data_IF_685420317763
#
_entry.id   IF_685420317763
#
_cell.length_a   1.000
_cell.length_b   1.000
_cell.length_c   1.000
_cell.angle_alpha   90.00
_cell.angle_beta   90.00
_cell.angle_gamma   90.00
#
_symmetry.space_group_name_H-M   'P 1'
#
loop_
_entity.id
_entity.type
_entity.pdbx_description
1 polymer ?
#
# COMPACT_ATOMS: atom_id res chain seq x y z
N UNK A 1 -3.82 -54.62 -49.12
CA UNK A 1 -3.62 -54.52 -47.54
C UNK A 1 -5.14 -53.69 -47.29
N UNK A 2 -6.12 -54.26 -46.81
CA UNK A 2 -6.74 -53.12 -46.23
C UNK A 2 -8.07 -53.42 -47.34
N UNK A 3 -8.87 -54.40 -47.91
CA UNK A 3 -9.69 -54.85 -47.84
C UNK A 3 -11.25 -53.67 -47.14
N UNK A 4 -12.45 -53.23 -48.08
CA UNK A 4 -13.60 -53.98 -48.10
C UNK A 4 -14.46 -53.71 -47.20
N UNK A 5 -15.96 -52.64 -48.02
CA UNK A 5 -17.20 -53.20 -48.14
C UNK A 5 -17.81 -53.55 -47.40
N UNK A 6 -19.13 -52.84 -47.06
CA UNK A 6 -20.39 -53.56 -46.87
C UNK A 6 -21.19 -53.07 -45.22
N UNK A 7 -22.50 -52.92 -45.37
CA UNK A 7 -23.94 -52.98 -44.45
C UNK A 7 -24.04 -52.64 -43.53
N UNK A 8 -25.21 -51.17 -43.39
CA UNK A 8 -26.40 -51.51 -43.22
C UNK A 8 -27.11 -51.68 -42.23
N UNK A 9 -27.94 -51.45 -41.29
CA UNK A 9 -29.36 -51.96 -40.90
C UNK A 9 -29.12 -51.70 -38.99
N UNK A 10 -30.12 -51.46 -38.09
CA UNK A 10 -31.22 -51.11 -38.62
C UNK A 10 -31.70 -49.84 -37.17
N UNK A 11 -32.47 -49.36 -37.29
CA UNK A 11 -33.86 -48.85 -36.33
C UNK A 11 -34.11 -49.91 -34.85
N UNK A 12 -34.39 -48.48 -34.23
CA UNK A 12 -36.08 -48.68 -33.94
C UNK A 12 -36.17 -47.46 -32.74
N UNK A 13 -37.34 -46.86 -33.02
CA UNK A 13 -37.89 -45.84 -32.41
C UNK A 13 -38.76 -46.30 -31.47
N UNK A 14 -38.99 -45.56 -29.95
CA UNK A 14 -39.67 -45.38 -28.78
C UNK A 14 -41.17 -46.25 -28.88
N UNK A 15 -41.80 -47.35 -27.74
CA UNK A 15 -42.77 -47.10 -27.38
C UNK A 15 -42.70 -47.79 -26.16
N UNK A 16 -43.28 -46.91 -24.78
CA UNK A 16 -44.33 -47.03 -23.89
C UNK A 16 -43.86 -47.96 -22.64
N UNK A 17 -43.94 -47.43 -21.70
CA UNK A 17 -44.96 -47.91 -20.48
C UNK A 17 -45.17 -47.28 -19.34
N UNK A 18 -46.52 -47.28 -19.17
CA UNK A 18 -47.11 -45.81 -17.96
C UNK A 18 -46.84 -46.21 -16.52
N UNK A 19 -46.77 -45.16 -16.10
CA UNK A 19 -47.12 -44.65 -14.15
C UNK A 19 -47.27 -45.91 -13.41
N UNK A 20 -46.34 -45.91 -12.23
CA UNK A 20 -46.82 -45.75 -10.55
C UNK A 20 -46.38 -45.13 -9.91
N UNK A 21 -46.83 -44.02 -9.90
CA UNK A 21 -46.98 -43.52 -7.97
C UNK A 21 -46.22 -43.45 -7.11
N UNK A 22 -46.20 -42.02 -6.57
CA UNK A 22 -46.31 -41.40 -5.16
C UNK A 22 -44.89 -41.00 -4.51
N UNK A 23 -44.44 -40.09 -3.87
CA UNK A 23 -43.88 -39.65 -3.04
C UNK A 23 -42.75 -39.18 -3.33
N UNK A 24 -41.83 -37.94 -3.39
CA UNK A 24 -42.24 -36.61 -2.72
C UNK A 24 -41.07 -35.38 -3.14
N UNK A 25 -41.59 -34.13 -3.14
CA UNK A 25 -40.40 -32.85 -3.13
C UNK A 25 -40.09 -32.36 -4.21
N UNK A 26 -40.66 -31.06 -4.32
CA UNK A 26 -40.31 -29.98 -5.57
C UNK A 26 -38.54 -30.01 -4.94
N UNK A 27 -38.33 -29.66 -5.57
CA UNK A 27 -36.82 -28.72 -5.99
C UNK A 27 -37.17 -28.05 -7.72
N UNK A 28 -37.81 -26.70 -7.26
CA UNK A 28 -37.59 -26.43 -8.46
C UNK A 28 -35.89 -25.49 -8.62
N UNK A 29 -35.89 -26.21 -10.20
CA UNK A 29 -34.92 -26.08 -10.53
C UNK A 29 -35.50 -24.37 -11.31
N UNK A 30 -35.49 -23.30 -10.76
CA UNK A 30 -34.75 -21.91 -10.78
C UNK A 30 -33.60 -21.83 -11.77
N UNK A 31 -33.77 -22.26 -13.12
CA UNK A 31 -32.41 -21.63 -13.54
C UNK A 31 -32.79 -19.96 -13.89
N UNK A 32 -32.06 -19.36 -13.38
CA UNK A 32 -31.18 -17.88 -13.45
C UNK A 32 -30.56 -17.80 -14.62
N UNK A 33 -31.47 -16.98 -14.74
CA UNK A 33 -31.06 -16.38 -16.42
C UNK A 33 -29.87 -16.00 -15.45
N UNK A 34 -28.77 -16.09 -15.99
CA UNK A 34 -27.66 -15.27 -15.61
C UNK A 34 -27.77 -14.17 -16.93
N UNK A 35 -27.80 -12.64 -16.67
CA UNK A 35 -27.48 -11.39 -17.20
C UNK A 35 -26.08 -11.52 -18.22
N UNK A 36 -25.90 -11.33 -19.19
CA UNK A 36 -24.59 -11.58 -20.29
C UNK A 36 -23.36 -10.59 -19.73
N UNK A 37 -23.71 -10.04 -18.28
CA UNK A 37 -23.00 -8.84 -17.75
C UNK A 37 -22.21 -9.13 -16.55
N UNK A 38 -23.36 -10.56 -15.82
CA UNK A 38 -22.63 -10.92 -14.72
C UNK A 38 -21.45 -12.23 -15.09
N UNK A 39 -20.43 -11.48 -16.11
CA UNK A 39 -19.15 -12.07 -15.86
C UNK A 39 -18.02 -11.63 -14.59
N UNK A 40 -18.29 -12.08 -13.55
CA UNK A 40 -17.37 -11.94 -12.30
C UNK A 40 -16.54 -12.84 -12.58
N UNK A 41 -15.35 -12.59 -13.10
CA UNK A 41 -14.20 -13.19 -13.30
C UNK A 41 -13.59 -13.54 -12.75
N UNK A 42 -14.29 -14.47 -11.66
CA UNK A 42 -13.31 -14.69 -10.51
C UNK A 42 -11.67 -15.16 -10.99
N UNK A 43 -11.04 -13.67 -9.91
CA UNK A 43 -9.48 -13.97 -10.31
C UNK A 43 -8.73 -14.95 -9.27
N UNK A 44 -8.26 -15.75 -10.07
CA UNK A 44 -7.23 -16.98 -9.65
C UNK A 44 -6.61 -16.81 -8.13
N UNK A 45 -6.80 -17.44 -7.57
CA UNK A 45 -5.75 -17.21 -6.12
C UNK A 45 -4.28 -17.44 -6.35
N UNK A 46 -3.44 -17.25 -5.71
CA UNK A 46 -1.97 -16.34 -5.80
C UNK A 46 -1.25 -17.16 -4.93
N UNK A 47 -0.63 -18.18 -5.69
CA UNK A 47 0.04 -19.07 -4.31
C UNK A 47 1.73 -18.64 -4.83
N UNK A 48 2.21 -18.49 -3.40
CA UNK A 48 3.90 -18.17 -3.34
C UNK A 48 4.40 -19.25 -2.20
N UNK A 49 5.93 -19.32 -2.16
CA UNK A 49 6.42 -19.90 -1.83
C UNK A 49 6.41 -19.11 0.36
N UNK A 50 6.57 -20.33 1.06
CA UNK A 50 6.91 -20.31 2.31
C UNK A 50 8.34 -20.35 2.16
N UNK A 51 9.52 -19.78 2.83
CA UNK A 51 10.70 -20.08 3.29
C UNK A 51 10.96 -19.83 4.38
N UNK A 52 12.40 -20.30 4.41
CA UNK A 52 13.39 -20.31 5.82
C UNK A 52 13.96 -19.66 5.93
N UNK A 53 13.98 -18.97 7.25
CA UNK A 53 15.30 -18.18 7.82
C UNK A 53 16.56 -19.00 8.13
N UNK A 54 16.46 -20.17 8.79
CA UNK A 54 17.43 -20.53 9.37
C UNK A 54 18.91 -20.75 8.81
N UNK A 55 18.78 -20.90 7.45
CA UNK A 55 19.94 -21.08 6.50
C UNK A 55 20.08 -20.41 5.51
N UNK A 56 21.21 -20.07 5.33
CA UNK A 56 21.36 -18.85 3.94
C UNK A 56 20.82 -19.06 2.87
N UNK A 57 21.20 -20.65 2.41
CA UNK A 57 20.33 -21.75 1.35
C UNK A 57 19.30 -21.53 1.19
N UNK A 58 18.23 -21.41 0.35
CA UNK A 58 17.00 -21.08 0.16
C UNK A 58 16.28 -22.79 0.01
N UNK A 59 15.58 -22.69 1.00
CA UNK A 59 14.62 -23.97 1.18
C UNK A 59 13.44 -23.26 1.27
N UNK A 60 12.06 -24.01 0.60
CA UNK A 60 11.16 -24.23 -0.01
C UNK A 60 9.68 -24.80 0.77
N UNK A 61 9.46 -24.27 1.68
CA UNK A 61 8.73 -25.06 3.36
C UNK A 61 7.27 -25.87 2.82
N UNK A 62 6.40 -24.89 2.41
CA UNK A 62 4.94 -24.69 1.98
C UNK A 62 4.85 -23.65 0.82
N UNK A 63 3.30 -24.04 0.32
CA UNK A 63 2.79 -22.81 -0.99
C UNK A 63 1.54 -22.54 0.08
N UNK A 64 1.65 -20.88 0.08
CA UNK A 64 0.19 -20.35 0.57
C UNK A 64 -0.90 -19.71 -0.43
N UNK A 65 -1.51 -19.88 -0.23
CA UNK A 65 -2.54 -19.10 -1.29
C UNK A 65 -3.15 -17.45 -0.89
N UNK A 66 -3.06 -16.80 -1.67
CA UNK A 66 -3.35 -15.28 -1.14
C UNK A 66 -4.37 -14.24 -2.20
N UNK A 67 -5.33 -14.12 -1.41
CA UNK A 67 -6.39 -13.74 -1.61
C UNK A 67 -6.12 -12.61 -2.98
N UNK A 68 -6.53 -13.02 -4.12
CA UNK A 68 -6.70 -12.01 -5.66
C UNK A 68 -7.07 -10.54 -5.14
N UNK A 69 -8.32 -10.08 -4.49
CA UNK A 69 -8.64 -9.03 -4.21
C UNK A 69 -7.64 -7.81 -3.41
N UNK A 70 -6.40 -8.76 -3.03
CA UNK A 70 -5.24 -8.10 -1.97
C UNK A 70 -4.23 -7.48 -3.21
N UNK A 71 -3.50 -9.19 -3.46
CA UNK A 71 -2.35 -9.19 -4.11
C UNK A 71 -2.26 -9.28 -5.76
N UNK A 72 -3.40 -9.79 -6.10
CA UNK A 72 -3.40 -9.43 -7.65
C UNK A 72 -4.67 -8.20 -8.37
N UNK A 73 -4.25 -7.20 -7.68
CA UNK A 73 -5.81 -6.44 -8.03
C UNK A 73 -4.64 -5.05 -8.98
N UNK A 74 -5.45 -4.43 -9.61
CA UNK A 74 -4.43 -3.73 -10.84
C UNK A 74 -3.79 -3.16 -9.96
N UNK A 75 -2.76 -2.61 -10.54
CA UNK A 75 -1.78 -1.76 -9.79
C UNK A 75 -1.84 -0.20 -10.75
N UNK A 76 -2.45 0.05 -9.63
CA UNK A 76 -2.85 1.91 -10.05
C UNK A 76 -1.21 2.62 -9.03
N UNK A 77 -0.44 3.29 -10.12
CA UNK A 77 0.82 3.77 -9.46
C UNK A 77 0.06 5.37 -9.31
N UNK A 78 -0.82 6.02 -10.01
CA UNK A 78 -1.21 7.32 -9.87
C UNK A 78 -1.84 7.44 -8.20
N UNK A 79 -2.67 6.22 -7.47
CA UNK A 79 -2.69 6.18 -5.94
C UNK A 79 -2.01 5.80 -5.17
N UNK A 80 -1.41 5.23 -5.72
CA UNK A 80 0.41 4.93 -5.28
C UNK A 80 1.17 6.05 -4.72
N UNK A 81 1.26 6.60 -5.59
CA UNK A 81 1.46 8.14 -5.89
C UNK A 81 0.63 9.31 -4.85
N UNK A 82 -0.22 9.08 -4.97
CA UNK A 82 -1.05 10.38 -3.67
C UNK A 82 -0.93 9.60 -2.23
N UNK A 83 -0.87 8.23 -1.96
CA UNK A 83 -0.85 7.84 -0.94
C UNK A 83 0.84 8.29 -0.53
N UNK A 84 1.74 8.37 -1.35
CA UNK A 84 3.28 8.89 -0.80
C UNK A 84 3.61 10.41 -0.73
N UNK A 85 2.60 11.17 -1.71
CA UNK A 85 2.41 12.52 -1.42
C UNK A 85 1.66 12.94 -0.17
N UNK A 86 0.20 12.23 0.62
CA UNK A 86 -0.12 12.43 1.80
C UNK A 86 0.79 12.11 3.35
N UNK A 87 1.31 10.82 2.88
CA UNK A 87 2.15 10.37 4.22
C UNK A 87 3.57 11.45 4.26
N UNK A 88 3.80 12.06 3.14
CA UNK A 88 4.81 13.15 3.11
C UNK A 88 4.19 14.40 4.11
N UNK A 89 3.39 14.56 3.19
CA UNK A 89 2.72 16.26 3.78
C UNK A 89 1.54 16.12 5.19
N UNK A 90 1.54 15.05 5.88
CA UNK A 90 0.34 15.28 6.85
C UNK A 90 1.15 15.59 7.72
N UNK A 91 2.66 15.05 7.64
CA UNK A 91 3.39 15.07 9.07
C UNK A 91 4.19 16.84 9.01
N UNK A 92 3.90 17.17 8.06
CA UNK A 92 5.25 18.46 7.01
C UNK A 92 4.55 19.79 7.79
N UNK A 93 5.48 20.61 8.56
CA UNK A 93 5.37 21.78 8.97
C UNK A 93 6.16 22.49 9.14
N UNK A 94 5.97 23.49 8.05
CA UNK A 94 7.28 24.65 7.45
C UNK A 94 7.17 25.63 8.55
N UNK A 95 8.35 25.80 8.67
CA UNK A 95 8.59 26.94 9.96
C UNK A 95 9.47 28.51 9.40
N UNK A 96 9.79 28.05 8.38
CA UNK A 96 10.10 29.17 7.56
C UNK A 96 9.40 30.12 7.84
N UNK A 97 10.03 31.70 8.55
CA UNK A 97 8.89 32.78 8.57
C UNK A 97 10.21 34.06 8.24
N UNK A 98 9.15 34.98 7.55
CA UNK A 98 9.74 35.94 6.81
C UNK A 98 9.08 37.20 7.85
N UNK A 99 10.08 38.68 8.15
CA UNK A 99 9.37 39.80 8.48
C UNK A 99 9.16 40.27 7.82
N UNK A 100 7.73 40.58 8.17
CA UNK A 100 6.99 41.62 7.07
C UNK A 100 7.46 43.07 7.59
N UNK A 101 7.54 44.22 6.54
CA UNK A 101 7.49 45.46 7.20
C UNK A 101 6.90 46.01 8.72
N UNK A 102 5.62 45.39 9.21
CA UNK A 102 5.44 45.61 10.09
C UNK A 102 5.88 45.18 11.65
N UNK A 103 6.46 44.03 11.03
CA UNK A 103 7.51 43.16 12.10
C UNK A 103 9.57 43.04 12.39
N UNK A 104 9.78 44.17 11.14
CA UNK A 104 11.29 44.58 11.27
C UNK A 104 11.14 45.74 12.26
N UNK A 105 12.19 45.68 13.05
CA UNK A 105 12.52 46.95 13.72
C UNK A 105 12.74 48.49 13.35
N UNK A 106 12.50 48.77 14.08
CA UNK A 106 12.77 50.90 13.65
C UNK A 106 11.63 51.75 12.90
N UNK A 107 11.52 51.88 12.07
CA UNK A 107 10.36 52.46 10.72
C UNK A 107 9.23 53.44 11.30
N UNK A 108 8.85 54.18 12.13
CA UNK A 108 8.10 54.79 12.62
C UNK A 108 8.07 56.29 12.67
N UNK A 109 8.82 56.94 12.06
CA UNK A 109 9.49 57.93 11.44
C UNK A 109 9.24 58.28 9.70
N UNK A 110 8.56 59.10 9.26
CA UNK A 110 8.80 59.21 7.89
C UNK A 110 10.07 59.57 7.55
N UNK A 111 10.96 58.97 6.65
CA UNK A 111 12.73 59.56 6.39
C UNK A 111 12.56 60.73 6.04
N UNK A 112 11.93 61.47 5.66
CA UNK A 112 12.00 63.06 4.91
C UNK A 112 10.72 63.46 4.02
N UNK A 113 10.33 64.73 4.45
CA UNK A 113 9.16 65.29 3.76
C UNK A 113 8.72 64.91 2.48
N UNK A 114 7.66 64.88 2.38
CA UNK A 114 7.27 64.64 0.91
C UNK A 114 7.28 65.48 -0.13
N UNK A 115 7.84 66.92 0.07
CA UNK A 115 8.18 67.55 -1.21
C UNK A 115 9.59 68.30 -0.31
N UNK A 116 10.18 69.18 -1.56
CA UNK A 116 11.14 70.13 -1.42
C UNK A 116 12.68 69.34 -1.10
N UNK A 117 12.29 68.03 -1.10
CA UNK A 117 13.72 67.09 -0.96
C UNK A 117 14.88 66.51 -2.32
N UNK A 118 14.38 66.70 -3.41
CA UNK A 118 14.24 66.34 -4.46
C UNK A 118 14.72 64.88 -4.66
N UNK A 119 14.56 63.88 -3.72
CA UNK A 119 14.10 62.32 -3.56
C UNK A 119 12.76 61.96 -4.11
N UNK A 120 13.12 60.85 -4.36
CA UNK A 120 11.89 59.72 -3.86
C UNK A 120 11.08 59.98 -3.06
N UNK A 121 9.66 59.61 -3.21
CA UNK A 121 8.36 59.61 -1.99
C UNK A 121 9.15 58.26 -0.96
N UNK A 122 8.89 58.56 -0.07
CA UNK A 122 9.06 56.96 1.21
C UNK A 122 8.32 57.25 2.26
N UNK A 123 7.89 56.52 3.01
CA UNK A 123 6.48 56.94 4.07
C UNK A 123 7.26 56.11 5.12
N UNK A 124 8.44 55.26 4.29
CA UNK A 124 9.10 54.21 6.44
C UNK A 124 10.20 53.67 5.19
N UNK A 125 11.40 53.37 6.62
CA UNK A 125 12.57 52.86 6.11
C UNK A 125 12.43 51.40 5.68
N UNK A 126 11.76 50.72 6.44
CA UNK A 126 11.22 49.42 6.30
C UNK A 126 10.91 48.61 5.40
N UNK A 127 10.39 50.00 4.18
CA UNK A 127 9.45 49.13 3.52
C UNK A 127 10.67 48.16 2.77
N UNK A 128 10.08 47.00 1.84
CA UNK A 128 10.64 46.43 1.14
C UNK A 128 11.63 46.83 -0.18
N UNK A 129 11.72 47.81 -0.60
CA UNK A 129 12.14 48.84 -1.23
C UNK A 129 13.55 49.32 -0.82
N UNK A 130 13.71 49.28 0.30
CA UNK A 130 15.45 49.32 1.14
C UNK A 130 15.52 48.58 1.52
N UNK A 131 17.15 48.50 1.72
CA UNK A 131 17.94 47.37 2.32
C UNK A 131 17.64 47.22 3.97
N UNK A 132 17.56 46.08 3.93
CA UNK A 132 16.80 45.65 5.63
C UNK A 132 15.45 45.89 5.60
N UNK A 133 14.83 46.31 4.85
CA UNK A 133 13.29 46.33 5.05
C UNK A 133 12.85 44.71 4.93
N UNK A 134 11.64 44.49 5.13
CA UNK A 134 10.47 43.51 5.70
C UNK A 134 10.33 42.81 3.77
N UNK A 135 9.99 41.59 4.16
CA UNK A 135 9.87 41.07 2.89
C UNK A 135 8.38 41.35 2.83
N UNK A 136 7.89 41.07 1.47
CA UNK A 136 6.61 41.34 0.88
C UNK A 136 5.76 40.47 0.61
N UNK A 137 6.32 39.67 -0.26
CA UNK A 137 5.76 37.89 -0.01
C UNK A 137 6.76 36.92 0.27
N UNK A 138 6.72 36.34 1.56
CA UNK A 138 7.77 35.23 2.16
C UNK A 138 6.49 34.33 2.71
N UNK A 139 7.23 33.13 3.40
CA UNK A 139 6.78 32.63 3.88
C UNK A 139 6.29 33.00 5.24
N UNK A 140 5.55 32.25 5.53
CA UNK A 140 4.91 32.98 7.24
C UNK A 140 4.27 31.49 7.82
N UNK A 141 5.26 31.25 8.73
CA UNK A 141 5.45 30.42 9.91
C UNK A 141 4.07 30.65 11.18
N UNK A 142 3.67 29.22 11.69
CA UNK A 142 3.28 28.23 11.27
C UNK A 142 2.53 27.88 9.79
N UNK A 143 3.14 27.22 8.97
CA UNK A 143 1.72 26.71 7.64
C UNK A 143 2.12 25.16 8.00
N UNK A 144 0.83 24.50 8.06
CA UNK A 144 0.69 23.02 8.30
C UNK A 144 0.59 22.87 6.70
N UNK A 145 0.40 21.67 6.40
CA UNK A 145 0.43 21.07 4.58
C UNK A 145 -0.88 20.08 5.46
N UNK A 146 -1.34 19.79 6.21
CA UNK A 146 -2.13 18.56 6.66
C UNK A 146 -3.32 18.72 5.58
N UNK A 147 -3.58 17.16 5.14
CA UNK A 147 -4.66 17.01 4.78
C UNK A 147 -5.00 15.56 5.03
N UNK A 148 -6.06 15.16 5.23
CA UNK A 148 -6.77 13.64 5.54
C UNK A 148 -6.74 13.30 4.23
N UNK A 149 -6.49 12.17 3.45
CA UNK A 149 -6.59 11.56 2.04
C UNK A 149 -8.03 10.43 2.06
N UNK A 150 -9.19 10.34 1.22
CA UNK A 150 -10.08 9.61 1.14
C UNK A 150 -9.36 8.28 1.55
N UNK A 151 -10.79 7.67 2.52
CA UNK A 151 -10.25 6.47 3.93
C UNK A 151 -9.68 5.35 2.04
N UNK A 152 -10.69 4.89 1.17
CA UNK A 152 -10.40 3.70 0.07
C UNK A 152 -9.47 3.85 -0.79
N UNK A 153 -9.16 5.49 -0.82
CA UNK A 153 -7.72 5.71 -1.36
C UNK A 153 -6.76 5.20 -0.84
N UNK A 154 -6.87 4.94 0.83
CA UNK A 154 -5.38 4.71 1.31
C UNK A 154 -5.39 3.27 1.28
N UNK A 155 -6.82 2.37 1.56
CA UNK A 155 -6.67 1.30 1.81
C UNK A 155 -6.21 0.92 0.09
N UNK A 156 -6.47 1.14 -0.93
CA UNK A 156 -6.19 0.79 -2.23
C UNK A 156 -4.82 1.21 -2.94
N UNK A 157 -4.03 1.92 -2.02
CA UNK A 157 -2.52 2.26 -2.01
C UNK A 157 -2.07 1.03 -1.57
N UNK A 158 -2.23 0.56 -0.20
CA UNK A 158 -1.64 -0.39 0.45
C UNK A 158 -1.81 -1.94 -0.55
N UNK A 159 -3.01 -1.86 -1.34
CA UNK A 159 -3.43 -3.19 -1.89
C UNK A 159 -2.39 -3.21 -3.37
N UNK A 160 -2.94 -1.79 -4.43
CA UNK A 160 -2.27 -1.60 -5.60
C UNK A 160 -0.55 -2.01 -4.97
N UNK A 161 0.06 -1.43 -4.05
CA UNK A 161 1.35 -1.87 -3.71
C UNK A 161 2.27 -3.25 -3.16
N UNK A 162 1.40 -3.96 -2.57
CA UNK A 162 1.22 -5.28 -2.48
C UNK A 162 1.29 -6.37 -4.24
N UNK A 163 0.12 -5.46 -4.42
CA UNK A 163 0.04 -6.39 -5.80
C UNK A 163 1.66 -6.05 -6.88
N UNK A 164 1.80 -4.94 -6.84
CA UNK A 164 2.87 -4.35 -7.13
C UNK A 164 4.09 -5.35 -6.89
N UNK A 165 4.42 -5.16 -5.46
CA UNK A 165 5.57 -6.00 -4.96
C UNK A 165 5.82 -7.56 -5.48
N UNK A 166 4.41 -7.91 -5.75
CA UNK A 166 4.26 -9.54 -5.54
C UNK A 166 4.58 -9.95 -7.15
N UNK A 167 4.04 -9.16 -8.38
CA UNK A 167 4.02 -8.96 -9.28
C UNK A 167 5.49 -8.57 -9.84
N UNK A 168 6.51 -8.17 -9.09
CA UNK A 168 7.62 -8.14 -9.53
C UNK A 168 8.87 -8.94 -8.47
N UNK A 169 8.13 -9.62 -8.44
CA UNK A 169 8.92 -10.87 -7.52
C UNK A 169 9.52 -10.50 -6.00
N UNK A 170 9.73 -8.93 -5.84
CA UNK A 170 10.48 -8.27 -4.58
C UNK A 170 9.57 -8.91 -3.22
N UNK A 171 7.98 -9.63 -3.19
CA UNK A 171 7.67 -10.11 -2.33
C UNK A 171 8.09 -11.68 -1.71
N UNK A 172 8.83 -11.72 -0.52
CA UNK A 172 8.61 -12.94 -0.06
C UNK A 172 7.79 -13.43 1.20
N UNK A 173 7.90 -14.44 1.33
CA UNK A 173 7.29 -15.03 2.45
C UNK A 173 7.96 -15.89 2.86
N UNK A 174 7.90 -15.57 4.38
CA UNK A 174 8.57 -16.34 5.26
C UNK A 174 8.30 -16.98 6.14
N UNK A 175 8.47 -18.55 6.84
CA UNK A 175 7.63 -19.20 7.85
C UNK A 175 7.98 -18.26 9.48
N UNK A 176 8.60 -17.84 9.98
CA UNK A 176 9.21 -17.34 10.87
C UNK A 176 10.61 -16.63 11.15
N UNK A 177 10.78 -15.26 11.42
CA UNK A 177 12.03 -14.47 11.80
C UNK A 177 12.79 -15.12 12.51
N UNK A 178 12.82 -16.36 13.28
CA UNK A 178 13.83 -16.77 13.66
C UNK A 178 15.18 -17.42 13.15
N UNK A 179 16.36 -16.67 13.74
CA UNK A 179 18.10 -16.68 13.06
C UNK A 179 18.56 -17.56 14.02
N UNK A 180 19.72 -18.54 13.73
CA UNK A 180 20.49 -19.45 14.48
C UNK A 180 21.59 -18.69 15.63
N UNK A 181 21.66 -17.31 15.31
CA UNK A 181 22.92 -16.72 14.89
C UNK A 181 22.55 -15.11 15.51
N UNK A 182 22.73 -14.20 15.88
CA UNK A 182 23.36 -12.94 16.12
C UNK A 182 23.97 -11.86 15.22
N UNK A 183 24.90 -12.67 14.91
CA UNK A 183 25.72 -12.18 14.06
C UNK A 183 25.31 -11.21 12.64
N UNK A 184 25.39 -9.84 12.33
CA UNK A 184 24.80 -9.25 11.34
C UNK A 184 25.58 -9.77 10.14
N UNK A 185 26.93 -10.56 10.24
CA UNK A 185 27.45 -11.51 8.74
C UNK A 185 26.23 -12.35 7.90
N UNK A 186 25.64 -13.05 8.84
CA UNK A 186 24.73 -14.32 8.66
C UNK A 186 23.59 -13.71 7.98
N UNK A 187 22.84 -12.48 7.97
CA UNK A 187 21.82 -11.36 7.95
C UNK A 187 21.91 -11.14 6.15
N UNK A 188 23.64 -10.27 6.34
CA UNK A 188 23.79 -9.91 4.96
C UNK A 188 24.09 -11.14 3.88
N UNK A 189 24.60 -12.68 4.52
CA UNK A 189 25.28 -13.33 3.65
C UNK A 189 23.72 -14.03 3.36
N UNK A 190 22.42 -14.55 3.94
CA UNK A 190 21.09 -14.79 3.44
C UNK A 190 20.55 -13.75 2.73
N UNK A 191 20.85 -12.50 2.57
CA UNK A 191 20.25 -12.03 1.79
C UNK A 191 20.65 -11.46 0.44
N UNK A 192 22.28 -11.84 0.15
CA UNK A 192 22.89 -11.54 -0.76
C UNK A 192 22.90 -13.19 -1.59
N UNK A 193 22.90 -14.31 -0.57
CA UNK A 193 22.42 -15.23 -2.00
C UNK A 193 21.17 -15.76 -2.13
N UNK A 194 20.36 -15.38 -1.57
CA UNK A 194 18.74 -14.89 -2.01
C UNK A 194 18.76 -14.22 -3.10
N UNK A 195 19.47 -13.25 -3.61
CA UNK A 195 19.47 -12.03 -3.96
C UNK A 195 17.87 -11.03 -3.72
N UNK A 196 17.86 -10.65 -2.27
CA UNK A 196 16.76 -9.60 -1.83
C UNK A 196 17.15 -8.28 -2.09
N UNK A 197 17.96 -8.10 -3.09
CA UNK A 197 18.48 -6.76 -3.36
C UNK A 197 18.89 -6.04 -2.29
N UNK A 198 19.20 -4.87 -2.30
CA UNK A 198 19.96 -3.75 -1.23
C UNK A 198 19.60 -3.44 -0.02
N UNK A 199 18.04 -3.14 0.02
CA UNK A 199 16.65 -2.94 1.32
C UNK A 199 15.87 -4.25 1.10
N UNK A 200 15.87 -4.28 2.73
CA UNK A 200 14.38 -5.71 2.94
C UNK A 200 13.80 -5.04 3.67
N UNK A 201 12.71 -4.76 3.98
CA UNK A 201 11.92 -4.70 5.36
C UNK A 201 10.90 -6.11 5.61
N UNK A 202 11.21 -6.33 6.34
CA UNK A 202 10.49 -7.61 7.36
C UNK A 202 9.42 -6.98 8.14
N UNK A 203 8.55 -7.67 7.99
CA UNK A 203 7.13 -7.55 8.29
C UNK A 203 6.50 -8.86 9.44
N UNK A 204 6.23 -8.80 10.62
CA UNK A 204 5.79 -9.65 11.42
C UNK A 204 4.48 -8.65 12.03
N UNK A 205 3.62 -10.06 12.61
CA UNK A 205 2.12 -9.31 13.11
C UNK A 205 2.30 -9.46 14.75
N UNK A 206 3.55 -9.70 15.16
CA UNK A 206 3.45 -9.98 17.00
C UNK A 206 4.71 -8.56 17.20
N UNK A 207 4.66 -7.24 18.24
CA UNK A 207 5.26 -6.58 18.02
C UNK A 207 6.72 -7.12 18.90
N UNK A 208 6.62 -8.53 19.13
CA UNK A 208 8.07 -9.11 19.90
C UNK A 208 8.97 -9.56 18.74
N UNK A 209 9.99 -8.91 18.63
CA UNK A 209 11.03 -9.60 17.88
C UNK A 209 11.73 -10.67 18.48
N UNK A 210 12.48 -11.61 17.97
CA UNK A 210 13.30 -12.34 18.47
C UNK A 210 14.65 -11.65 19.12
N UNK A 211 15.66 -11.72 19.87
CA UNK A 211 16.49 -11.31 20.16
C UNK A 211 17.49 -11.32 19.39
N UNK A 212 18.11 -12.77 18.46
CA UNK A 212 18.99 -12.97 17.58
C UNK A 212 19.04 -11.96 16.32
N UNK A 213 17.30 -12.08 15.61
CA UNK A 213 16.92 -10.95 14.49
C UNK A 213 17.09 -9.34 14.62
N UNK A 214 16.71 -9.16 16.32
CA UNK A 214 16.83 -8.06 16.61
C UNK A 214 18.08 -7.09 16.49
N UNK A 215 19.10 -7.97 17.13
CA UNK A 215 20.81 -7.60 17.28
C UNK A 215 21.14 -7.51 16.18
N UNK A 216 20.92 -8.53 15.01
CA UNK A 216 21.59 -8.55 13.93
C UNK A 216 21.18 -7.62 13.00
N UNK A 217 20.15 -6.92 13.11
CA UNK A 217 19.37 -5.94 12.26
C UNK A 217 19.81 -4.39 12.74
N UNK A 218 20.18 -4.87 13.97
CA UNK A 218 20.34 -2.93 14.93
C UNK A 218 21.76 -2.27 13.69
N UNK A 219 22.72 -3.46 14.25
CA UNK A 219 23.65 -3.08 12.85
C UNK A 219 23.88 -2.70 11.12
N UNK A 220 22.54 -3.25 10.61
CA UNK A 220 22.02 -3.26 9.47
C UNK A 220 21.19 -1.98 9.03
N UNK A 221 21.59 -0.95 8.51
CA UNK A 221 20.75 -0.14 8.54
C UNK A 221 19.99 0.51 7.73
N UNK A 222 19.72 -0.77 6.45
CA UNK A 222 18.89 -0.83 5.02
C UNK A 222 18.02 -2.25 5.16
N UNK A 223 18.28 -2.74 6.46
CA UNK A 223 17.36 -3.78 6.99
C UNK A 223 16.61 -2.84 8.21
N UNK A 224 15.12 -3.19 7.52
CA UNK A 224 13.97 -2.99 8.75
C UNK A 224 13.05 -3.98 8.97
N UNK A 225 12.81 -3.66 10.17
CA UNK A 225 11.19 -3.83 10.74
C UNK A 225 10.45 -3.71 10.99
N UNK A 226 8.87 -3.62 10.67
CA UNK A 226 7.76 -3.63 10.98
C UNK A 226 6.96 -4.31 11.32
N UNK A 227 6.09 -3.92 12.54
CA UNK A 227 4.67 -4.76 12.80
C UNK A 227 3.90 -4.78 11.95
N UNK A 228 2.86 -5.60 11.68
CA UNK A 228 1.41 -5.11 10.36
C UNK A 228 0.86 -3.90 10.14
N UNK A 229 0.60 -3.40 11.69
CA UNK A 229 -0.02 -2.09 12.10
C UNK A 229 0.48 -1.02 11.70
N UNK A 230 2.30 -0.91 11.45
CA UNK A 230 2.75 0.34 11.15
C UNK A 230 2.97 -0.36 9.63
N UNK A 231 2.89 -1.13 8.85
CA UNK A 231 2.72 -1.62 7.25
C UNK A 231 1.95 -0.05 6.63
N UNK A 232 2.82 0.51 5.54
CA UNK A 232 2.47 1.36 5.09
C UNK A 232 3.31 1.63 3.29
N UNK A 233 2.82 2.49 2.73
CA UNK A 233 3.07 2.22 1.22
C UNK A 233 4.75 3.07 1.01
N UNK A 234 4.90 4.08 1.70
CA UNK A 234 6.52 4.76 1.65
C UNK A 234 6.99 3.22 1.65
N UNK A 235 6.75 2.87 2.90
CA UNK A 235 7.85 1.93 3.52
C UNK A 235 8.06 1.17 2.51
N UNK A 236 6.73 0.41 2.08
CA UNK A 236 7.25 -0.68 1.02
C UNK A 236 7.81 -0.48 -0.16
N UNK A 237 7.56 0.91 -0.54
CA UNK A 237 8.33 1.38 -1.60
C UNK A 237 9.98 2.03 -1.23
N UNK A 238 10.03 2.65 0.03
CA UNK A 238 11.66 2.69 0.58
C UNK A 238 12.54 1.36 0.09
N UNK A 239 12.19 0.37 0.19
CA UNK A 239 12.50 -1.20 0.55
C UNK A 239 12.55 -1.57 -0.81
N UNK A 240 13.54 -2.52 -1.71
CA UNK A 240 13.34 -3.46 -2.11
C UNK A 240 12.89 -4.33 -2.49
N UNK A 241 12.94 -5.38 -1.33
CA UNK A 241 12.38 -6.37 -0.86
C UNK A 241 10.98 -6.23 0.19
N UNK A 242 9.60 -6.67 -0.09
CA UNK A 242 9.30 -6.92 1.21
C UNK A 242 9.03 -8.43 1.80
N UNK A 243 9.32 -8.58 2.94
CA UNK A 243 9.87 -9.67 3.86
C UNK A 243 8.37 -10.03 4.68
N UNK A 244 7.48 -10.90 4.38
CA UNK A 244 6.16 -11.41 5.21
C UNK A 244 6.09 -12.51 5.82
N UNK A 245 6.12 -12.37 7.30
CA UNK A 245 5.98 -13.40 7.98
C UNK A 245 4.59 -14.03 7.56
N UNK A 246 4.62 -15.62 7.35
CA UNK A 246 2.94 -16.06 7.33
C UNK A 246 1.96 -15.61 8.21
N UNK A 247 1.88 -15.33 9.43
CA UNK A 247 1.79 -14.98 10.29
C UNK A 247 0.94 -13.38 9.73
N UNK A 248 2.02 -12.33 9.23
CA UNK A 248 1.59 -11.35 9.00
C UNK A 248 1.04 -11.23 7.31
N UNK A 249 1.46 -12.35 6.45
CA UNK A 249 0.77 -12.18 5.24
C UNK A 249 -1.09 -12.30 5.50
N UNK A 250 -1.26 -13.41 6.24
CA UNK A 250 -2.87 -13.58 6.58
C UNK A 250 -3.37 -12.76 6.90
N UNK A 251 -3.24 -11.83 8.31
CA UNK A 251 -3.16 -10.94 9.18
C UNK A 251 -3.91 -10.00 8.37
N UNK A 252 -2.72 -9.65 7.46
CA UNK A 252 -2.61 -8.23 6.29
C UNK A 252 -4.22 -8.23 5.52
N UNK A 253 -3.76 -9.48 4.67
CA UNK A 253 -5.57 -10.08 3.66
C UNK A 253 -6.68 -9.69 4.92
N UNK A 254 -6.27 -10.44 6.15
CA UNK A 254 -8.00 -10.17 7.00
C UNK A 254 -8.10 -9.22 7.13
N UNK A 255 -7.16 -8.16 7.26
CA UNK A 255 -7.63 -6.87 8.11
C UNK A 255 -8.31 -6.14 6.32
N UNK A 256 -7.48 -5.93 5.41
CA UNK A 256 -7.77 -5.25 4.19
C UNK A 256 -8.83 -6.08 3.56
N UNK A 257 -9.50 -7.45 3.40
CA UNK A 257 -10.52 -7.83 3.07
C UNK A 257 -11.70 -7.31 3.67
N UNK A 258 -11.84 -6.73 5.65
CA UNK A 258 -12.61 -6.77 6.39
C UNK A 258 -12.61 -5.37 6.15
N UNK A 259 -12.07 -4.42 5.19
CA UNK A 259 -11.76 -2.62 4.73
C UNK A 259 -12.87 -2.46 3.55
N UNK A 260 -12.27 -3.39 3.05
CA UNK A 260 -12.60 -3.73 1.44
C UNK A 260 -14.52 -3.86 1.72
N UNK A 261 -14.89 -4.80 2.62
CA UNK A 261 -16.69 -5.04 2.21
C UNK A 261 -16.95 -4.19 3.53
N UNK A 262 -16.67 -3.12 3.93
CA UNK A 262 -17.21 -2.72 4.98
C UNK A 262 -18.64 -1.86 4.93
N UNK A 263 -19.72 -2.21 5.35
CA UNK A 263 -21.06 -1.74 5.25
C UNK A 263 -21.08 0.11 5.42
N UNK A 264 -20.17 0.26 6.78
CA UNK A 264 -20.45 1.96 6.63
C UNK A 264 -19.28 2.76 5.73
N UNK A 265 -19.03 2.12 4.25
CA UNK A 265 -18.29 2.96 3.78
C UNK A 265 -18.58 4.38 3.71
N UNK A 266 -20.02 4.76 3.60
CA UNK A 266 -20.28 6.24 3.37
C UNK A 266 -19.89 7.36 4.37
N UNK A 267 -19.85 6.05 5.68
CA UNK A 267 -19.20 7.19 7.30
C UNK A 267 -18.28 7.52 7.39
N UNK A 268 -17.20 6.52 6.64
CA UNK A 268 -15.81 6.51 6.87
C UNK A 268 -14.94 7.33 5.85
N UNK A 269 -15.79 7.34 4.39
CA UNK A 269 -15.42 8.47 3.31
C UNK A 269 -15.76 9.72 3.64
N UNK A 270 -16.53 10.48 4.75
CA UNK A 270 -16.80 11.52 5.03
C UNK A 270 -15.52 12.53 5.16
N UNK A 271 -15.52 13.37 4.56
CA UNK A 271 -14.21 14.54 4.58
C UNK A 271 -13.79 14.55 5.61
N UNK A 272 -13.23 14.56 6.13
CA UNK A 272 -12.16 15.01 7.43
C UNK A 272 -12.47 16.79 7.52
N UNK A 273 -12.71 16.88 8.81
CA UNK A 273 -13.14 18.40 8.97
C UNK A 273 -12.33 18.84 10.35
N UNK A 274 -11.11 19.73 10.42
CA UNK A 274 -10.21 20.02 11.61
C UNK A 274 -10.97 20.32 12.55
N UNK A 275 -12.60 20.38 12.60
CA UNK A 275 -12.97 21.31 13.86
C UNK A 275 -13.83 20.42 14.64
N UNK A 276 -14.26 19.41 13.88
CA UNK A 276 -15.81 18.95 15.03
C UNK A 276 -14.81 17.79 15.60
#
# INVERSE_FOLDING_TARGET
MLNIIRKLQKTVISSGRQFSTITSQLTSTTEEKRSPFNNTCIRPFREIWVENVDTPEQKNLEIIELHPEIYATMPRVDIIHENIDWQRKYRFVSYAHTKTRNEVRGGGRKPWPQKGGGRARHGSIRSPLFKGGGVIHGPRSPTTHFYMLPYFTRVLGLTSTLSVKLAQDDLHVIKDLNIPTDEPKFLQDLIKERCWGPSCLFVDDLDIIPENIALAMEDLGHVNFVPVYGLNVYMMLKHETLILTKSAALTIQEKLLQQLNKNDGRAVMKRFRPNQ
#
